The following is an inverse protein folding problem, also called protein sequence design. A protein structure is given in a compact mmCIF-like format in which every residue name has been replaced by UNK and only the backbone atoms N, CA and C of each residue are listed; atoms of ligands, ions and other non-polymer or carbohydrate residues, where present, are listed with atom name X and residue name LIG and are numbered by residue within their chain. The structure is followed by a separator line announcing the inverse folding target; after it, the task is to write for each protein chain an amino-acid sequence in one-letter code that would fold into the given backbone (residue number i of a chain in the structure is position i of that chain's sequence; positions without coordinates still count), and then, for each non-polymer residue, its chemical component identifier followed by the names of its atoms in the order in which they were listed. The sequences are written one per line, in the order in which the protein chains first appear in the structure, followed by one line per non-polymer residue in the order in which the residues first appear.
data_IF_720255287925
#
_entry.id   IF_720255287925
#
_cell.length_a   1.000
_cell.length_b   1.000
_cell.length_c   1.000
_cell.angle_alpha   90.00
_cell.angle_beta   90.00
_cell.angle_gamma   90.00
#
_symmetry.space_group_name_H-M   'P 1'
#
loop_
_entity.id
_entity.type
_entity.pdbx_description
1 polymer ?
#
# COMPACT_ATOMS: atom_id res chain seq x y z
N UNK A 1 24.51 27.60 1.10
CA UNK A 1 23.73 28.28 1.53
C UNK A 1 21.64 28.33 1.52
N UNK A 2 21.18 28.98 2.16
CA UNK A 2 19.86 28.74 1.79
C UNK A 2 19.34 28.92 0.35
N UNK A 3 19.76 29.17 -0.28
CA UNK A 3 20.06 29.66 -1.47
C UNK A 3 20.39 28.15 -2.51
N UNK A 4 21.04 27.85 -2.08
CA UNK A 4 21.52 26.64 -2.75
C UNK A 4 20.88 25.36 -2.11
N UNK A 5 20.16 25.35 -1.22
CA UNK A 5 19.06 24.64 -1.00
C UNK A 5 17.98 24.50 -1.64
N UNK A 6 17.04 25.73 -1.60
CA UNK A 6 16.27 26.08 -2.34
C UNK A 6 16.23 25.79 -3.87
N UNK A 7 17.70 26.13 -4.32
CA UNK A 7 17.68 25.46 -6.09
C UNK A 7 17.75 23.92 -6.15
N UNK A 8 18.58 22.99 -5.19
CA UNK A 8 18.72 21.34 -4.51
C UNK A 8 17.29 20.96 -5.24
N UNK A 9 16.16 21.94 -3.76
CA UNK A 9 14.78 20.93 -3.65
C UNK A 9 14.03 21.73 -5.19
N UNK A 10 14.25 22.49 -6.00
CA UNK A 10 13.50 22.55 -7.37
C UNK A 10 14.43 21.77 -8.10
N UNK A 11 15.12 21.39 -7.94
CA UNK A 11 16.12 20.33 -9.24
C UNK A 11 15.30 18.89 -9.35
N UNK A 12 15.56 18.72 -7.75
CA UNK A 12 14.93 17.36 -7.33
C UNK A 12 13.25 17.47 -7.77
N UNK A 13 12.36 18.66 -7.48
CA UNK A 13 10.98 18.55 -7.72
C UNK A 13 10.77 18.16 -8.96
N UNK A 14 11.73 18.78 -9.96
CA UNK A 14 11.56 18.30 -11.55
C UNK A 14 11.73 17.00 -11.82
N UNK A 15 13.14 16.72 -11.46
CA UNK A 15 13.23 15.40 -11.49
C UNK A 15 12.16 14.45 -11.31
N UNK A 16 12.03 14.64 -10.17
CA UNK A 16 10.74 13.67 -9.45
C UNK A 16 9.09 13.61 -9.95
N UNK A 17 8.97 15.12 -10.53
CA UNK A 17 7.96 14.87 -11.21
C UNK A 17 8.19 14.53 -12.64
N UNK A 18 9.08 14.26 -13.37
CA UNK A 18 9.25 13.60 -14.55
C UNK A 18 9.21 12.12 -14.71
N UNK A 19 9.92 11.74 -13.53
CA UNK A 19 9.93 10.36 -13.15
C UNK A 19 8.27 9.64 -12.71
N UNK A 20 7.80 10.77 -11.61
CA UNK A 20 6.32 10.11 -11.46
C UNK A 20 5.50 10.14 -12.01
N UNK A 21 5.62 11.60 -13.35
CA UNK A 21 4.72 11.48 -14.33
C UNK A 21 4.93 10.07 -15.52
N UNK A 22 6.36 9.57 -15.70
CA UNK A 22 6.55 8.28 -16.87
C UNK A 22 5.83 7.32 -16.17
N UNK A 23 6.32 6.86 -14.38
CA UNK A 23 5.41 5.57 -13.65
C UNK A 23 4.12 5.93 -13.87
N UNK A 24 3.23 7.01 -13.38
CA UNK A 24 2.17 7.08 -13.64
C UNK A 24 1.18 6.92 -14.36
N UNK A 25 1.93 7.14 -15.91
CA UNK A 25 1.59 6.66 -17.27
C UNK A 25 1.84 4.52 -17.11
N UNK A 26 2.80 4.29 -16.86
CA UNK A 26 2.93 3.00 -16.80
C UNK A 26 2.06 2.54 -16.13
N UNK A 27 1.77 3.04 -15.33
CA UNK A 27 0.84 2.50 -14.18
C UNK A 27 -0.53 2.75 -14.49
N UNK A 28 -0.99 3.49 -15.24
CA UNK A 28 -2.32 3.53 -15.92
C UNK A 28 -2.67 2.38 -16.89
N UNK A 29 -1.48 1.89 -17.66
CA UNK A 29 -1.41 1.08 -18.76
C UNK A 29 -1.66 -0.35 -18.13
N UNK A 30 -0.93 -0.35 -17.18
CA UNK A 30 -1.58 -1.86 -16.06
C UNK A 30 -2.63 -1.67 -15.60
N UNK A 31 -3.25 -0.71 -14.92
CA UNK A 31 -4.59 -0.50 -14.42
C UNK A 31 -5.26 -0.84 -15.41
N UNK A 32 -5.59 -0.33 -16.65
CA UNK A 32 -6.54 -0.48 -17.75
C UNK A 32 -6.15 -2.56 -18.73
N UNK A 33 -4.59 -2.84 -18.03
CA UNK A 33 -4.57 -4.11 -18.72
C UNK A 33 -4.78 -5.25 -17.76
N UNK A 34 -5.35 -4.89 -16.53
CA UNK A 34 -6.52 -5.59 -15.41
C UNK A 34 -5.46 -5.76 -14.52
N UNK A 35 -4.09 -5.50 -14.46
CA UNK A 35 -2.65 -6.06 -12.94
C UNK A 35 -4.00 -5.88 -11.58
N UNK A 36 -4.64 -4.30 -11.60
CA UNK A 36 -5.70 -3.91 -10.56
C UNK A 36 -6.83 -5.04 -10.12
N UNK A 37 -7.26 -5.73 -11.27
CA UNK A 37 -8.19 -6.96 -11.48
C UNK A 37 -7.41 -8.46 -10.93
N UNK A 38 -5.98 -8.75 -11.28
CA UNK A 38 -5.29 -9.61 -11.16
C UNK A 38 -4.86 -9.56 -9.15
N UNK A 39 -4.26 -8.50 -8.97
CA UNK A 39 -4.25 -8.30 -7.36
C UNK A 39 -5.57 -8.46 -6.78
N UNK A 40 -6.92 -7.90 -6.91
CA UNK A 40 -8.38 -7.83 -6.34
C UNK A 40 -8.48 -8.95 -6.41
N UNK A 41 -8.19 -10.26 -7.41
CA UNK A 41 -8.43 -11.51 -7.47
C UNK A 41 -7.51 -12.29 -5.95
N UNK A 42 -6.78 -11.99 -6.16
CA UNK A 42 -5.12 -12.70 -5.35
C UNK A 42 -5.74 -12.70 -3.75
N UNK A 43 -6.02 -11.06 -3.69
CA UNK A 43 -6.28 -10.71 -2.40
C UNK A 43 -7.52 -10.97 -1.87
N UNK A 44 -8.81 -10.53 -2.78
CA UNK A 44 -10.06 -10.69 -2.42
C UNK A 44 -10.50 -11.57 -1.35
N UNK A 45 -9.87 -12.72 -1.27
CA UNK A 45 -10.10 -13.85 -0.16
C UNK A 45 -9.65 -13.41 1.45
N UNK A 46 -8.10 -12.55 1.55
CA UNK A 46 -7.54 -11.87 2.83
C UNK A 46 -8.24 -10.57 2.85
N UNK A 47 -8.70 -9.72 1.98
CA UNK A 47 -9.75 -8.98 2.48
C UNK A 47 -10.99 -8.88 2.88
N UNK A 48 -11.06 -10.02 2.41
CA UNK A 48 -13.05 -10.59 2.69
C UNK A 48 -13.05 -11.06 4.47
N UNK A 49 -11.77 -11.12 4.83
CA UNK A 49 -10.96 -11.79 6.31
C UNK A 49 -11.19 -10.87 7.18
N UNK A 50 -9.71 -9.77 6.39
CA UNK A 50 -9.51 -8.14 7.58
C UNK A 50 -11.17 -7.72 7.69
N UNK A 51 -12.12 -7.70 6.68
CA UNK A 51 -12.81 -6.27 6.53
C UNK A 51 -13.74 -7.57 7.03
N UNK A 52 -14.50 -8.05 7.91
CA UNK A 52 -16.21 -8.75 8.03
C UNK A 52 -16.90 -7.71 8.09
N UNK A 53 -16.93 -6.51 8.39
CA UNK A 53 -17.97 -5.60 8.37
C UNK A 53 -18.40 -5.44 7.49
N UNK A 54 -17.55 -5.13 6.38
CA UNK A 54 -18.09 -4.33 4.95
C UNK A 54 -18.59 -6.04 4.43
N UNK A 55 -20.20 -4.65 3.78
CA UNK A 55 -20.99 -5.88 3.03
C UNK A 55 -20.68 -6.62 2.00
N UNK A 56 -20.71 -7.58 0.99
CA UNK A 56 -20.53 -8.35 0.56
C UNK A 56 -20.43 -7.31 -1.10
N UNK A 57 -19.76 -7.17 -2.03
CA UNK A 57 -20.01 -5.99 -3.13
C UNK A 57 -20.49 -4.30 -3.15
N UNK A 58 -19.86 -4.03 -1.53
CA UNK A 58 -19.86 -2.87 -1.68
C UNK A 58 -18.87 -2.11 -2.30
N UNK A 59 -18.85 -0.91 -3.00
CA UNK A 59 -17.98 -0.29 -3.50
C UNK A 59 -16.89 0.47 -2.74
N UNK A 60 -17.04 0.46 -1.90
CA UNK A 60 -15.64 0.89 -0.73
C UNK A 60 -14.79 -0.31 -0.93
N UNK A 61 -14.95 -0.80 -1.04
CA UNK A 61 -13.86 -2.56 -1.21
C UNK A 61 -12.80 -2.37 -2.26
N UNK A 62 -13.40 -1.70 -3.46
CA UNK A 62 -12.53 -1.21 -4.80
C UNK A 62 -11.84 -0.09 -4.17
N UNK A 63 -12.23 1.06 -3.22
CA UNK A 63 -11.27 2.29 -3.17
C UNK A 63 -10.46 1.45 -2.03
N UNK A 64 -10.45 0.68 -1.14
CA UNK A 64 -9.18 0.08 -0.34
C UNK A 64 -8.37 -0.67 -1.28
N UNK A 65 -8.99 -1.27 -2.10
CA UNK A 65 -8.09 -2.19 -3.33
C UNK A 65 -7.07 -1.21 -3.91
N UNK A 66 -7.72 -0.56 -4.90
CA UNK A 66 -6.92 0.98 -5.15
C UNK A 66 -6.24 1.33 -4.78
N UNK A 67 -6.45 2.33 -3.10
CA UNK A 67 -5.42 2.81 -2.22
C UNK A 67 -4.32 1.87 -2.25
N UNK A 68 -4.71 0.60 -1.77
CA UNK A 68 -3.52 -0.40 -1.24
C UNK A 68 -2.65 -0.68 -2.11
N UNK A 69 -2.87 -1.08 -3.61
CA UNK A 69 -2.08 -1.50 -4.44
C UNK A 69 -0.97 0.24 -5.19
N UNK A 70 -1.85 1.13 -4.73
CA UNK A 70 -1.66 2.73 -5.57
C UNK A 70 -0.15 2.44 -4.14
N UNK A 71 -0.40 2.54 -2.82
CA UNK A 71 0.94 2.37 -1.61
C UNK A 71 1.82 0.82 -2.08
N UNK A 72 1.09 -0.01 -2.49
CA UNK A 72 2.63 -1.63 -2.67
C UNK A 72 3.32 -0.67 -4.21
N UNK A 73 3.10 -0.17 -5.45
CA UNK A 73 3.57 0.33 -6.20
C UNK A 73 4.50 1.56 -6.37
N UNK A 74 4.28 2.07 -4.40
CA UNK A 74 5.26 3.63 -4.38
C UNK A 74 4.19 4.44 -4.87
N UNK A 75 3.33 4.65 -5.12
CA UNK A 75 2.35 6.23 -5.93
C UNK A 75 1.78 6.34 -4.52
N UNK A 76 2.85 7.09 -4.22
CA UNK A 76 1.89 7.99 -2.32
C UNK A 76 1.22 8.67 -2.45
N UNK A 77 1.85 9.62 -3.82
CA UNK A 77 0.62 10.93 -4.57
C UNK A 77 -0.75 10.13 -4.74
N UNK A 78 -1.00 9.53 -5.33
CA UNK A 78 -2.41 8.53 -6.20
C UNK A 78 -3.26 7.89 -5.01
N UNK A 79 -2.06 7.10 -3.89
CA UNK A 79 -3.35 6.63 -2.90
C UNK A 79 -4.02 7.39 -2.03
N UNK A 80 -3.68 8.85 -1.45
CA UNK A 80 -3.76 9.85 -0.60
C UNK A 80 -4.85 10.04 -1.42
N UNK A 81 -5.57 10.08 -2.63
CA UNK A 81 -6.89 10.46 -2.67
C UNK A 81 -7.95 9.23 -3.02
N UNK A 82 -7.58 8.41 -2.80
CA UNK A 82 -7.99 6.69 -3.08
C UNK A 82 -8.53 6.55 -1.72
N UNK A 83 -7.38 6.87 -0.37
CA UNK A 83 -7.68 6.63 1.11
C UNK A 83 -8.49 7.25 1.34
N UNK A 84 -8.78 8.70 1.25
CA UNK A 84 -9.93 9.28 1.56
C UNK A 84 -11.04 8.77 0.95
N UNK A 85 -11.42 8.60 -0.06
CA UNK A 85 -12.31 8.22 -0.43
C UNK A 85 -13.03 6.61 0.11
N UNK A 86 -11.96 5.74 0.63
CA UNK A 86 -12.37 4.60 0.55
C UNK A 86 -12.76 5.08 2.25
N UNK A 87 -12.05 5.82 3.42
CA UNK A 87 -12.38 6.14 4.89
C UNK A 87 -13.90 6.89 4.33
N UNK A 88 -14.18 7.89 3.43
CA UNK A 88 -15.61 8.31 3.65
C UNK A 88 -16.46 7.05 3.30
N UNK A 89 -16.33 6.05 2.43
CA UNK A 89 -17.24 4.78 2.45
C UNK A 89 -17.43 3.97 3.53
N UNK A 90 -15.98 3.86 4.44
CA UNK A 90 -15.89 3.24 5.62
C UNK A 90 -16.58 3.91 6.69
N UNK A 91 -16.89 5.79 6.27
CA UNK A 91 -17.67 5.88 7.77
C UNK A 91 -18.57 6.21 7.31
N UNK A 92 -19.56 5.81 5.92
CA UNK A 92 -21.18 5.68 5.69
C UNK A 92 -21.06 4.58 6.02
N UNK A 93 -20.81 3.34 6.45
CA UNK A 93 -20.99 2.19 7.13
C UNK A 93 -20.69 2.15 8.48
N UNK A 94 -19.88 2.51 9.03
CA UNK A 94 -19.65 3.06 10.43
C UNK A 94 -21.28 3.51 11.18
N UNK A 95 -21.74 2.88 12.25
CA UNK A 95 -22.51 2.60 12.93
C UNK A 95 -22.51 3.79 14.14
N UNK A 96 -21.58 3.88 14.68
CA UNK A 96 -20.91 4.93 15.78
C UNK A 96 -20.14 5.86 15.41
N UNK A 97 -20.69 6.58 14.58
CA UNK A 97 -19.63 8.26 14.07
C UNK A 97 -18.81 8.81 14.71
N UNK A 98 -19.02 8.52 15.65
CA UNK A 98 -17.75 9.30 16.95
C UNK A 98 -16.97 8.14 17.11
N UNK A 99 -16.47 7.10 16.82
CA UNK A 99 -15.51 6.06 16.94
C UNK A 99 -15.21 5.55 15.47
N UNK A 100 -14.29 5.17 15.79
CA UNK A 100 -13.47 4.46 14.20
C UNK A 100 -14.07 2.91 14.47
N UNK A 101 -14.20 2.66 13.56
CA UNK A 101 -14.90 1.64 13.34
C UNK A 101 -13.86 0.28 12.86
N UNK A 102 -13.76 -0.99 13.28
CA UNK A 102 -12.79 -1.93 13.27
C UNK A 102 -12.05 -1.95 11.60
N UNK A 103 -13.33 -2.04 10.67
CA UNK A 103 -12.84 -2.04 9.23
C UNK A 103 -12.17 -0.47 9.02
N UNK A 104 -12.16 0.70 9.43
CA UNK A 104 -11.45 2.28 9.74
C UNK A 104 -10.05 1.34 10.13
N UNK A 105 -9.72 1.49 11.33
CA UNK A 105 -8.50 0.77 12.28
C UNK A 105 -7.77 -0.40 10.77
N UNK A 106 -8.42 -1.09 10.82
CA UNK A 106 -7.63 -2.06 10.00
C UNK A 106 -7.07 -1.39 8.43
N UNK A 107 -7.67 -0.79 8.01
CA UNK A 107 -7.40 -0.20 6.80
C UNK A 107 -6.54 1.08 7.20
N UNK A 108 -6.47 2.16 8.43
CA UNK A 108 -4.89 2.70 8.62
C UNK A 108 -3.81 2.03 9.10
N UNK A 109 -4.37 0.90 9.86
CA UNK A 109 -3.08 0.23 9.83
C UNK A 109 -2.57 -0.55 8.61
N UNK A 110 -3.64 -1.01 7.41
CA UNK A 110 -2.14 -0.97 6.33
C UNK A 110 -1.99 0.08 5.85
N UNK A 111 -2.58 0.76 5.94
CA UNK A 111 -1.67 2.24 5.19
C UNK A 111 -0.54 2.73 6.06
N UNK A 112 -0.57 2.51 7.28
CA UNK A 112 0.42 2.99 8.26
C UNK A 112 1.56 1.99 8.37
N UNK A 113 1.66 0.88 7.75
CA UNK A 113 2.66 0.08 8.01
C UNK A 113 3.65 -0.07 6.43
N UNK A 114 2.32 0.02 5.51
CA UNK A 114 3.04 1.00 4.23
C UNK A 114 3.56 -0.34 3.40
N UNK A 115 2.77 -1.81 3.22
CA UNK A 115 4.04 -2.81 1.79
C UNK A 115 3.95 -1.90 1.23
N UNK A 116 5.34 -1.97 0.61
CA UNK A 116 5.91 -1.47 -0.83
C UNK A 116 6.62 -2.31 -1.11
N UNK A 117 6.15 -2.82 -2.48
CA UNK A 117 6.27 -3.72 -3.29
C UNK A 117 7.70 -2.95 -4.38
N UNK A 118 7.61 -1.73 -4.54
CA UNK A 118 8.60 -1.15 -5.63
C UNK A 118 8.89 0.21 -4.97
N UNK A 119 9.49 0.62 -4.10
CA UNK A 119 10.11 1.58 -3.58
C UNK A 119 10.60 2.55 -4.64
N UNK A 120 9.83 3.20 -5.97
CA UNK A 120 10.19 3.97 -7.25
C UNK A 120 11.03 5.31 -6.51
N UNK A 121 9.74 6.33 -5.86
CA UNK A 121 10.30 7.28 -4.94
C UNK A 121 11.90 7.61 -4.41
N UNK A 122 11.59 6.49 -3.31
CA UNK A 122 13.02 6.33 -2.73
C UNK A 122 14.57 6.59 -3.62
N UNK A 123 14.26 5.22 -4.54
CA UNK A 123 15.30 4.96 -5.62
C UNK A 123 15.64 6.29 -6.24
N UNK A 124 14.57 6.65 -7.11
CA UNK A 124 14.62 8.48 -7.57
C UNK A 124 15.40 8.86 -6.68
N UNK A 125 15.04 9.69 -5.36
CA UNK A 125 15.38 10.65 -4.48
C UNK A 125 16.93 9.81 -4.27
N UNK A 126 17.12 8.80 -4.12
CA UNK A 126 18.87 8.14 -3.88
C UNK A 126 19.70 8.46 -5.36
N UNK A 127 18.72 8.42 -6.66
CA UNK A 127 19.63 8.46 -7.71
C UNK A 127 20.07 10.15 -8.12
N UNK A 128 18.93 10.73 -7.70
CA UNK A 128 19.30 12.35 -7.65
C UNK A 128 20.25 13.18 -6.77
N UNK A 129 20.60 12.27 -5.57
CA UNK A 129 21.39 12.36 -4.49
C UNK A 129 22.88 11.66 -4.97
N UNK A 130 23.02 11.34 -6.01
CA UNK A 130 24.63 10.71 -6.48
C UNK A 130 24.65 9.19 -5.97
N UNK A 131 23.62 8.76 -5.48
CA UNK A 131 24.12 7.20 -4.85
C UNK A 131 24.81 6.38 -5.38
N UNK A 132 25.78 5.69 -5.57
CA UNK A 132 26.54 4.84 -6.42
C UNK A 132 25.20 3.48 -7.08
N UNK A 133 24.46 3.29 -5.72
CA UNK A 133 23.63 2.14 -6.32
C UNK A 133 22.20 2.22 -5.94
N UNK A 134 21.73 3.35 -6.45
CA UNK A 134 20.09 4.19 -6.03
C UNK A 134 19.20 2.46 -5.94
N UNK A 135 19.04 1.22 -6.17
CA UNK A 135 18.31 0.20 -5.89
C UNK A 135 19.32 -1.16 -4.84
N UNK A 136 20.09 -0.96 -4.63
CA UNK A 136 20.10 -1.40 -2.80
C UNK A 136 19.52 -1.17 -2.04
N UNK A 137 18.70 -0.22 -1.87
CA UNK A 137 17.66 -0.12 -0.94
C UNK A 137 16.76 -0.57 -0.90
N UNK A 138 15.99 -1.79 -1.96
CA UNK A 138 15.18 -2.25 -2.67
C UNK A 138 14.78 -3.27 -1.94
N UNK A 139 15.76 -4.43 -1.49
CA UNK A 139 15.06 -5.88 -0.60
C UNK A 139 15.08 -4.79 0.72
N UNK A 140 16.35 -4.36 1.54
CA UNK A 140 16.09 -3.99 2.65
C UNK A 140 14.50 -3.12 3.06
N UNK A 141 14.17 -2.49 2.32
CA UNK A 141 12.60 -1.76 1.80
C UNK A 141 11.57 -2.63 2.00
N UNK A 142 11.68 -3.72 1.12
CA UNK A 142 10.50 -4.70 0.56
C UNK A 142 10.35 -5.52 2.33
N UNK A 143 11.40 -6.14 3.17
CA UNK A 143 12.02 -6.59 3.73
C UNK A 143 11.05 -5.94 5.44
N UNK A 144 11.29 -4.47 5.26
CA UNK A 144 10.78 -4.11 6.60
C UNK A 144 9.51 -3.74 6.57
N UNK A 145 8.97 -3.43 5.43
CA UNK A 145 7.38 -2.90 5.33
C UNK A 145 6.66 -4.32 5.33
N UNK A 146 7.00 -5.26 4.83
CA UNK A 146 6.80 -6.63 4.85
C UNK A 146 6.37 -7.28 6.26
N UNK A 147 7.49 -6.73 7.10
CA UNK A 147 7.58 -7.73 8.55
C UNK A 147 6.44 -6.81 9.35
N UNK A 148 7.05 -4.91 8.86
CA UNK A 148 5.51 -4.06 9.33
C UNK A 148 4.08 -4.08 9.02
N UNK A 149 3.65 -4.74 7.83
CA UNK A 149 2.71 -4.96 7.99
C UNK A 149 2.17 -6.41 8.39
N UNK A 150 2.97 -7.01 8.05
CA UNK A 150 2.45 -8.49 9.02
C UNK A 150 2.21 -8.50 10.50
N UNK A 151 3.37 -7.50 11.43
CA UNK A 151 3.21 -7.32 12.25
C UNK A 151 1.50 -6.38 12.69
N UNK A 152 1.23 -5.58 11.72
CA UNK A 152 0.50 -4.69 11.86
C UNK A 152 -1.43 -5.15 11.71
N UNK A 153 -1.28 -6.11 10.61
CA UNK A 153 -2.38 -7.07 10.45
C UNK A 153 -2.25 -8.55 11.60
N UNK A 154 -1.49 -8.63 12.36
CA UNK A 154 -1.57 -9.74 13.35
C UNK A 154 -2.07 -9.12 14.60
N UNK A 155 -1.49 -8.04 14.74
CA UNK A 155 -1.71 -7.22 16.30
C UNK A 155 -3.03 -6.54 16.04
N UNK A 156 -3.46 -5.86 14.89
CA UNK A 156 -4.89 -5.36 14.99
C UNK A 156 -6.16 -6.67 14.87
N UNK A 157 -5.96 -7.96 14.15
CA UNK A 157 -6.43 -8.65 13.89
C UNK A 157 -6.93 -9.87 15.77
N UNK A 158 -5.54 -9.42 16.22
CA UNK A 158 -6.27 -10.10 17.64
C UNK A 158 -6.84 -9.37 18.13
N UNK A 159 -6.75 -7.75 17.85
CA UNK A 159 -7.70 -7.01 18.85
C UNK A 159 -9.33 -6.95 18.83
N UNK A 160 -8.94 -7.21 17.06
CA UNK A 160 -10.73 -7.29 16.54
C UNK A 160 -10.92 -8.51 16.70
N UNK A 161 -10.10 -9.73 17.24
CA UNK A 161 -10.78 -11.28 17.36
C UNK A 161 -10.95 -11.67 16.12
N UNK A 162 -10.31 -11.19 15.26
CA UNK A 162 -10.37 -12.25 13.63
C UNK A 162 -9.56 -13.21 13.64
N UNK A 163 -10.42 -14.29 13.45
CA UNK A 163 -9.20 -15.81 13.38
C UNK A 163 -8.61 -15.75 12.27
N UNK A 164 -7.50 -16.03 12.95
CA UNK A 164 -6.08 -15.94 11.81
C UNK A 164 -5.59 -17.64 11.49
N UNK A 165 -6.12 -18.08 11.97
CA UNK A 165 -6.13 -19.71 12.04
C UNK A 165 -6.57 -20.06 10.87
N UNK A 166 -7.50 -19.38 10.30
CA UNK A 166 -7.87 -19.84 8.99
C UNK A 166 -7.64 -20.42 7.80
N UNK A 167 -7.40 -21.37 7.54
CA UNK A 167 -6.65 -22.05 6.16
C UNK A 167 -6.66 -21.21 4.67
N UNK A 168 -7.69 -20.04 4.50
CA UNK A 168 -7.52 -19.22 3.64
C UNK A 168 -5.91 -18.04 3.98
N UNK A 169 -6.25 -17.24 5.15
CA UNK A 169 -5.45 -16.68 5.67
C UNK A 169 -3.87 -16.79 5.99
N UNK A 170 -3.63 -18.22 6.05
CA UNK A 170 -2.55 -19.07 6.52
C UNK A 170 -2.33 -19.48 4.48
N UNK A 171 -2.88 -19.68 3.77
CA UNK A 171 -2.45 -19.77 2.46
C UNK A 171 -2.17 -18.17 1.94
N UNK A 172 -2.67 -17.32 2.20
CA UNK A 172 -2.75 -16.34 1.49
C UNK A 172 -0.70 -15.64 2.21
N UNK A 173 -0.85 -15.45 3.18
CA UNK A 173 0.16 -15.16 4.31
C UNK A 173 1.53 -15.37 4.02
N UNK A 174 1.67 -16.99 4.38
CA UNK A 174 2.00 -17.90 3.91
C UNK A 174 2.64 -17.93 2.39
N UNK A 175 1.94 -17.79 1.57
CA UNK A 175 2.61 -17.59 0.38
C UNK A 175 3.15 -16.56 0.28
N UNK A 176 2.55 -15.33 0.25
CA UNK A 176 3.05 -13.77 0.53
C UNK A 176 4.99 -14.44 1.25
N UNK A 177 5.09 -14.71 2.70
CA UNK A 177 6.20 -15.01 2.68
C UNK A 177 7.15 -16.03 2.09
N UNK A 178 6.66 -17.16 1.10
CA UNK A 178 7.04 -17.63 0.19
C UNK A 178 8.10 -16.49 -0.80
N UNK A 179 6.83 -16.05 -1.24
CA UNK A 179 7.42 -15.30 -2.36
C UNK A 179 8.68 -14.20 -2.17
N UNK A 180 8.48 -13.50 -1.07
CA UNK A 180 9.43 -12.47 -0.39
C UNK A 180 10.45 -13.27 -0.21
N UNK A 181 10.90 -14.65 0.90
CA UNK A 181 11.67 -15.41 0.96
C UNK A 181 12.59 -15.90 -0.36
N UNK A 182 11.84 -16.09 -1.29
CA UNK A 182 12.45 -16.28 -2.81
C UNK A 182 12.87 -15.39 -3.57
N UNK A 183 12.59 -14.26 -3.39
CA UNK A 183 13.28 -13.22 -3.48
C UNK A 183 14.55 -12.49 -3.02
N UNK A 184 15.14 -13.08 -1.69
CA UNK A 184 16.27 -13.13 -1.19
C UNK A 184 17.19 -13.90 -1.19
#
# INVERSE_FOLDING_TARGET
STFDTAKTAFEISLGLTGVLSLWMGIMRIGEKGGVVAILARWLGPLFKRLFPEIPEGHPVVGNIFMNISANMLGLDNAATPLGLKAMEGLQELNPQKERASNAMIMFLVLNTSGLTLIPISIMVYRAQQGAANPTDVFIPILLATFFSTLAGIIITALYQRINLFNRTLLLTLGGASIVVAGII
#
